data_IF_761473363310
#
_entry.id   IF_761473363310
#
_cell.length_a   1.000
_cell.length_b   1.000
_cell.length_c   1.000
_cell.angle_alpha   90.00
_cell.angle_beta   90.00
_cell.angle_gamma   90.00
#
_symmetry.space_group_name_H-M   'P 1'
#
loop_
_entity.id
_entity.type
_entity.pdbx_description
1 polymer ?
#
# COMPACT_ATOMS: atom_id res chain seq x y z
N UNK A 1 -17.61 -6.33 -17.67
CA UNK A 1 -16.94 -5.00 -18.08
C UNK A 1 -15.17 -4.58 -18.15
N UNK A 2 -14.94 -4.98 -19.75
CA UNK A 2 -13.68 -4.80 -20.38
C UNK A 2 -13.04 -3.52 -19.39
N UNK A 3 -11.55 -3.93 -19.00
CA UNK A 3 -10.73 -2.79 -18.20
C UNK A 3 -10.07 -2.58 -19.39
N UNK A 4 -10.10 -1.40 -19.64
CA UNK A 4 -8.86 -0.56 -20.16
C UNK A 4 -7.75 -0.12 -19.78
N UNK A 5 -6.78 -0.29 -19.47
CA UNK A 5 -5.47 0.65 -19.30
C UNK A 5 -5.46 1.88 -18.78
N UNK A 6 -5.14 2.87 -17.75
CA UNK A 6 -5.74 4.12 -17.61
C UNK A 6 -3.92 4.72 -17.20
N UNK A 7 -3.61 5.35 -17.32
CA UNK A 7 -2.57 6.27 -16.75
C UNK A 7 -2.73 7.69 -16.56
N UNK A 8 -2.86 8.26 -15.32
CA UNK A 8 -3.25 9.52 -14.77
C UNK A 8 -1.78 10.49 -14.29
N UNK A 9 -1.30 11.00 -14.30
CA UNK A 9 -0.40 12.28 -13.36
C UNK A 9 -0.98 12.75 -12.61
N UNK A 10 -0.44 12.39 -11.61
CA UNK A 10 -0.81 13.33 -10.09
C UNK A 10 -0.89 15.09 -10.36
N UNK A 11 -1.27 15.54 -9.91
CA UNK A 11 -1.27 17.22 -9.92
C UNK A 11 -0.46 17.66 -8.94
N UNK A 12 0.23 18.45 -9.14
CA UNK A 12 1.67 19.17 -7.97
C UNK A 12 0.32 19.89 -6.73
N UNK A 13 -0.74 19.98 -7.35
CA UNK A 13 -1.59 20.65 -5.93
C UNK A 13 -2.79 20.06 -5.59
N UNK A 14 -2.94 19.65 -4.80
CA UNK A 14 -4.11 18.81 -4.47
C UNK A 14 -5.13 19.31 -3.79
N UNK A 15 -5.30 20.55 -3.67
CA UNK A 15 -6.18 21.87 -3.15
C UNK A 15 -7.61 21.57 -4.13
N UNK A 16 -7.44 21.08 -5.28
CA UNK A 16 -8.55 20.92 -6.59
C UNK A 16 -9.01 19.34 -5.83
N UNK A 17 -8.68 18.83 -5.60
CA UNK A 17 -9.10 17.53 -5.49
C UNK A 17 -10.11 17.22 -4.18
N UNK A 18 -11.73 16.70 -4.89
CA UNK A 18 -12.41 16.10 -3.92
C UNK A 18 -11.93 15.81 -2.22
N UNK A 19 -11.96 16.50 -1.75
CA UNK A 19 -11.88 16.01 -0.26
C UNK A 19 -12.86 14.84 0.33
N UNK A 20 -12.31 13.78 1.03
CA UNK A 20 -12.98 12.60 1.37
C UNK A 20 -12.66 12.97 3.24
N UNK A 21 -13.45 11.99 3.67
CA UNK A 21 -12.98 11.47 5.21
C UNK A 21 -11.51 11.83 5.77
N UNK A 22 -10.43 11.29 5.16
CA UNK A 22 -9.10 10.84 5.49
C UNK A 22 -8.38 12.22 4.58
N UNK A 23 -8.66 13.36 3.81
CA UNK A 23 -8.03 13.96 2.90
C UNK A 23 -8.48 13.94 1.42
N UNK A 24 -7.42 14.37 0.46
CA UNK A 24 -7.86 14.21 -1.46
C UNK A 24 -8.29 12.77 -1.32
N UNK A 25 -9.29 12.80 -2.34
CA UNK A 25 -9.42 11.81 -2.72
C UNK A 25 -8.62 11.68 -4.31
N UNK A 26 -7.96 10.52 -4.76
CA UNK A 26 -7.07 10.42 -5.49
C UNK A 26 -8.05 9.78 -6.87
N UNK A 27 -7.69 9.97 -7.85
CA UNK A 27 -8.18 9.43 -9.15
C UNK A 27 -7.89 7.94 -9.05
N UNK A 28 -9.06 7.25 -9.70
CA UNK A 28 -8.97 6.07 -9.87
C UNK A 28 -8.71 5.47 -11.10
N UNK A 29 -7.54 4.48 -10.45
CA UNK A 29 -7.49 3.71 -12.33
C UNK A 29 -7.88 2.64 -11.96
N UNK A 30 -8.44 1.80 -13.08
CA UNK A 30 -9.07 0.82 -13.43
C UNK A 30 -8.20 -0.80 -12.19
N UNK A 31 -6.91 -0.17 -11.95
CA UNK A 31 -6.42 -1.41 -10.77
C UNK A 31 -5.68 -0.90 -9.90
N UNK A 32 -6.67 0.34 -9.07
CA UNK A 32 -6.19 1.27 -7.87
C UNK A 32 -7.04 1.73 -7.55
N UNK A 33 -7.27 1.63 -5.75
CA UNK A 33 -7.06 2.25 -4.71
C UNK A 33 -5.93 2.26 -4.19
N UNK A 34 -4.93 1.23 -4.51
CA UNK A 34 -3.37 1.23 -3.92
C UNK A 34 -2.88 2.30 -3.41
N UNK A 35 -2.59 1.85 -2.21
CA UNK A 35 -1.56 2.45 -1.96
C UNK A 35 0.46 1.87 -2.02
N UNK A 36 1.38 2.64 -1.61
CA UNK A 36 2.44 1.83 -1.98
C UNK A 36 2.70 3.03 -0.31
N UNK A 37 3.31 2.66 0.78
CA UNK A 37 4.10 2.76 1.78
C UNK A 37 5.41 2.62 1.35
N UNK A 38 6.64 3.53 1.29
CA UNK A 38 7.66 3.28 1.82
C UNK A 38 8.60 3.99 2.72
N UNK A 39 9.13 3.08 3.62
CA UNK A 39 10.11 3.80 4.73
C UNK A 39 11.09 2.97 5.02
N UNK A 40 12.06 3.63 5.24
CA UNK A 40 13.58 3.35 5.99
C UNK A 40 12.98 2.29 7.14
N UNK A 41 13.38 1.20 7.84
CA UNK A 41 13.39 0.46 8.54
C UNK A 41 14.59 0.98 9.78
N UNK A 42 14.02 0.64 11.02
CA UNK A 42 15.50 0.57 11.70
C UNK A 42 15.65 -0.74 11.89
N UNK A 43 17.21 -0.18 11.72
CA UNK A 43 18.38 -1.36 11.56
C UNK A 43 18.21 -2.33 13.10
N UNK A 44 18.68 -3.31 12.50
CA UNK A 44 18.39 -5.03 13.68
C UNK A 44 16.94 -4.93 13.62
N UNK A 45 15.91 -4.51 12.91
CA UNK A 45 14.07 -5.18 13.16
C UNK A 45 13.42 -5.98 11.97
N UNK A 46 14.31 -6.26 10.87
CA UNK A 46 14.16 -6.97 9.91
C UNK A 46 13.45 -8.27 10.60
N UNK A 47 13.79 -9.06 11.67
CA UNK A 47 12.31 -10.16 12.09
C UNK A 47 11.13 -9.45 12.48
N UNK A 48 11.26 -8.24 13.29
CA UNK A 48 10.07 -7.49 13.50
C UNK A 48 8.78 -7.40 12.25
N UNK A 49 9.40 -7.30 11.34
CA UNK A 49 8.51 -6.83 9.84
C UNK A 49 8.29 -8.35 9.23
N UNK A 50 8.98 -9.02 9.17
CA UNK A 50 8.57 -10.12 9.18
C UNK A 50 7.63 -10.80 9.95
N UNK A 51 7.78 -10.92 11.80
CA UNK A 51 6.73 -11.66 12.42
C UNK A 51 5.34 -10.76 12.22
N UNK A 52 5.51 -9.35 11.97
CA UNK A 52 3.98 -8.21 11.33
C UNK A 52 3.17 -9.15 10.08
N UNK A 53 4.50 -9.11 9.29
CA UNK A 53 3.63 -10.32 7.78
C UNK A 53 2.92 -10.89 7.98
N UNK A 54 3.25 -12.54 8.94
CA UNK A 54 3.38 -14.10 9.07
C UNK A 54 1.92 -13.50 9.85
N UNK A 55 1.51 -12.52 10.80
CA UNK A 55 0.28 -12.31 11.72
C UNK A 55 -0.51 -11.26 10.70
N UNK A 56 -0.44 -10.51 9.45
CA UNK A 56 -1.58 -10.19 8.88
C UNK A 56 -1.57 -11.62 7.74
N UNK A 57 -0.52 -12.31 7.44
CA UNK A 57 -0.50 -13.23 6.20
C UNK A 57 -2.43 -14.49 7.44
N UNK A 58 -1.75 -14.90 8.36
CA UNK A 58 -2.30 -15.60 9.48
C UNK A 58 -3.91 -14.90 9.29
N UNK A 59 -4.20 -13.48 9.86
CA UNK A 59 -5.48 -12.98 10.13
C UNK A 59 -6.55 -12.42 8.75
N UNK A 60 -5.30 -12.65 7.83
CA UNK A 60 -6.56 -12.40 6.03
C UNK A 60 -6.80 -13.79 5.51
N UNK A 61 -5.94 -15.17 5.91
CA UNK A 61 -6.64 -16.56 6.27
C UNK A 61 -7.69 -17.02 6.93
N UNK A 62 -7.31 -16.17 8.03
CA UNK A 62 -9.02 -16.74 9.19
C UNK A 62 -9.79 -15.67 8.61
N UNK A 63 -9.55 -14.73 8.53
CA UNK A 63 -10.97 -13.55 8.18
C UNK A 63 -10.53 -12.65 6.99
N UNK A 64 -10.54 -12.97 5.70
CA UNK A 64 -10.57 -12.22 4.57
C UNK A 64 -10.84 -10.91 4.06
N UNK A 65 -11.96 -10.42 5.18
CA UNK A 65 -12.83 -8.94 4.52
C UNK A 65 -12.02 -8.05 5.91
N UNK A 66 -11.26 -8.96 6.77
CA UNK A 66 -10.17 -7.87 7.51
C UNK A 66 -9.33 -6.75 7.68
N UNK A 67 -9.25 -6.75 6.32
CA UNK A 67 -8.68 -5.23 5.53
C UNK A 67 -9.71 -4.91 4.59
N UNK A 68 -10.70 -5.37 4.14
CA UNK A 68 -11.82 -4.47 3.25
C UNK A 68 -11.86 -3.33 3.26
N UNK A 69 -11.59 -2.35 3.99
CA UNK A 69 -11.52 -1.48 4.15
C UNK A 69 -10.57 -0.65 3.29
N UNK A 70 -9.28 -1.45 2.91
CA UNK A 70 -8.47 -0.85 2.48
C UNK A 70 -8.32 -1.04 0.94
N UNK A 71 -9.71 -1.80 0.82
CA UNK A 71 -9.56 -2.28 -0.54
C UNK A 71 -8.73 -2.60 -1.80
N UNK A 72 -7.64 -3.54 -1.01
CA UNK A 72 -6.84 -4.47 -1.41
C UNK A 72 -6.92 -5.30 -2.46
N UNK A 73 -6.13 -5.42 -3.41
CA UNK A 73 -6.28 -6.51 -4.62
C UNK A 73 -5.62 -7.46 -4.31
N UNK A 74 -4.24 -7.03 -3.71
CA UNK A 74 -3.24 -8.32 -3.14
C UNK A 74 -2.18 -7.47 -2.20
N UNK A 75 -1.96 -8.23 -1.58
CA UNK A 75 -0.82 -7.85 -0.43
C UNK A 75 0.36 -7.92 -0.59
N UNK A 76 1.60 -7.31 -0.68
CA UNK A 76 3.06 -7.67 -0.51
C UNK A 76 3.86 -6.98 0.37
N UNK A 77 4.83 -7.53 1.13
CA UNK A 77 5.78 -7.04 2.34
C UNK A 77 7.66 -7.27 1.76
N UNK A 78 7.99 -6.39 1.49
CA UNK A 78 9.28 -6.30 0.83
C UNK A 78 10.28 -5.51 1.60
N UNK A 79 11.12 -6.35 1.75
CA UNK A 79 12.59 -5.66 2.22
C UNK A 79 13.34 -5.56 1.30
N UNK A 80 14.28 -4.21 1.12
CA UNK A 80 14.81 -3.85 0.21
C UNK A 80 15.95 -2.91 0.61
N UNK A 81 17.07 -3.17 -0.39
CA UNK A 81 18.50 -2.17 0.13
C UNK A 81 18.77 -1.01 -0.51
N UNK A 82 18.58 0.30 -0.25
CA UNK A 82 18.61 1.51 -1.01
C UNK A 82 20.18 2.52 -0.53
N UNK A 83 20.95 2.70 -0.81
CA UNK A 83 22.52 2.91 -0.58
C UNK A 83 23.01 2.47 0.54
N UNK A 84 22.54 1.21 0.75
CA UNK A 84 23.60 0.39 2.06
C UNK A 84 22.04 0.52 3.58
N UNK A 85 21.07 1.31 3.31
CA UNK A 85 19.94 1.09 4.00
C UNK A 85 19.06 0.37 4.05
N UNK A 86 18.02 -0.20 4.62
CA UNK A 86 17.24 -1.34 4.39
C UNK A 86 15.63 -0.88 4.83
N UNK A 87 15.09 -0.67 3.92
CA UNK A 87 13.43 0.44 3.34
C UNK A 87 12.86 -1.04 2.99
N UNK A 88 11.46 -0.69 3.65
CA UNK A 88 9.93 -1.83 3.46
C UNK A 88 9.74 -0.81 2.66
N UNK A 89 8.91 -1.88 1.75
CA UNK A 89 7.61 -1.45 0.98
C UNK A 89 6.48 -2.42 1.28
N UNK A 90 5.28 -1.52 1.39
CA UNK A 90 3.88 -2.04 0.98
C UNK A 90 3.79 -1.99 -0.13
N UNK A 91 3.09 -2.70 -0.38
CA UNK A 91 2.10 -3.08 -1.89
C UNK A 91 1.06 -3.43 -1.40
N UNK A 92 -0.28 -2.60 -2.26
CA UNK A 92 -1.93 -3.11 -2.07
C UNK A 92 -2.46 -2.35 -2.64
#
# INVERSE_FOLDING_TARGET
>A
MEIKTQAMAMPRDMAQLPQGKYGPIFPKSPANYGFSILAKIKPGRESVFYDYAQNIEAAVAETPDCLAPLKLHYLRWILFPIDGETYFMYQG
#
